data_IF_712155449418
#
_entry.id   IF_712155449418
#
_cell.length_a   1.000
_cell.length_b   1.000
_cell.length_c   1.000
_cell.angle_alpha   90.00
_cell.angle_beta   90.00
_cell.angle_gamma   90.00
#
_symmetry.space_group_name_H-M   'P 1'
#
loop_
_entity.id
_entity.type
_entity.pdbx_description
1 polymer ?
#
# COMPACT_ATOMS: atom_id res chain seq x y z
N UNK A 1 -14.99 -11.74 -10.62
CA UNK A 1 -13.74 -12.75 -10.29
C UNK A 1 -12.80 -11.99 -9.38
N UNK A 2 -12.46 -13.41 -8.14
CA UNK A 2 -11.96 -12.92 -7.02
C UNK A 2 -10.27 -12.46 -7.43
N UNK A 3 -10.34 -11.22 -6.74
CA UNK A 3 -8.58 -10.64 -6.72
C UNK A 3 -7.86 -11.71 -5.13
N UNK A 4 -7.62 -12.62 -5.89
CA UNK A 4 -6.69 -13.67 -5.06
C UNK A 4 -5.91 -12.18 -4.64
N UNK A 5 -6.26 -12.20 -2.88
CA UNK A 5 -4.95 -11.10 -2.43
C UNK A 5 -3.77 -12.29 -2.73
N UNK A 6 -2.98 -11.37 -3.16
CA UNK A 6 -1.09 -12.52 -3.22
C UNK A 6 -0.77 -12.32 -2.57
N UNK A 7 0.00 -13.41 -1.74
CA UNK A 7 0.21 -13.76 -0.59
C UNK A 7 1.96 -12.77 -0.40
N UNK A 8 2.32 -12.23 0.90
CA UNK A 8 3.89 -11.31 0.80
C UNK A 8 4.72 -11.98 0.64
N UNK A 9 4.44 -13.83 1.22
CA UNK A 9 5.34 -14.78 0.85
C UNK A 9 5.58 -14.78 -0.34
N UNK A 10 4.58 -15.19 -1.61
CA UNK A 10 4.42 -15.28 -2.86
C UNK A 10 4.99 -13.89 -4.10
N UNK A 11 4.85 -12.62 -3.60
CA UNK A 11 5.52 -11.43 -3.82
C UNK A 11 6.83 -11.20 -3.73
N UNK A 12 7.63 -12.53 -3.11
CA UNK A 12 9.06 -12.21 -2.86
C UNK A 12 9.70 -13.55 -3.37
N UNK A 13 8.81 -14.79 -3.60
CA UNK A 13 8.91 -15.64 -4.04
C UNK A 13 9.85 -16.74 -2.86
N UNK A 14 9.34 -16.72 -1.80
CA UNK A 14 9.72 -17.11 -0.27
C UNK A 14 8.93 -18.04 0.36
N UNK A 15 9.23 -19.05 0.59
CA UNK A 15 8.01 -20.05 1.70
C UNK A 15 7.83 -19.47 2.56
N UNK A 16 6.63 -19.87 3.37
CA UNK A 16 5.88 -19.14 4.59
C UNK A 16 7.16 -19.46 6.31
N UNK A 17 8.17 -20.44 5.56
CA UNK A 17 8.97 -21.20 6.75
C UNK A 17 10.32 -20.23 6.71
N UNK A 18 10.19 -19.35 5.44
CA UNK A 18 11.94 -18.39 4.83
C UNK A 18 12.30 -18.21 5.96
N UNK A 19 13.39 -18.16 6.35
CA UNK A 19 14.37 -17.28 7.54
C UNK A 19 14.70 -15.76 7.22
N UNK A 20 14.82 -14.88 7.78
CA UNK A 20 15.10 -13.56 7.60
C UNK A 20 16.07 -13.19 6.20
N UNK A 21 17.20 -14.22 6.06
CA UNK A 21 18.46 -14.14 5.49
C UNK A 21 17.49 -14.68 3.53
N UNK A 22 16.70 -15.64 3.87
CA UNK A 22 15.54 -15.85 2.80
C UNK A 22 14.54 -14.61 2.26
N UNK A 23 14.33 -14.20 2.71
CA UNK A 23 13.45 -13.30 3.08
C UNK A 23 14.29 -11.82 2.39
N UNK A 24 15.10 -11.50 2.68
CA UNK A 24 16.02 -10.50 1.69
C UNK A 24 16.37 -11.16 0.62
N UNK A 25 17.07 -12.15 0.42
CA UNK A 25 17.61 -12.68 -0.47
C UNK A 25 16.53 -12.81 -1.84
N UNK A 26 15.24 -12.97 -1.16
CA UNK A 26 13.87 -12.63 -2.40
C UNK A 26 13.67 -11.36 -2.72
N UNK A 27 13.70 -10.34 -1.76
CA UNK A 27 13.31 -9.25 -1.76
C UNK A 27 14.46 -8.63 -2.81
N UNK A 28 15.82 -8.77 -2.73
CA UNK A 28 17.08 -8.36 -3.11
C UNK A 28 16.70 -8.89 -5.07
N UNK A 29 15.80 -10.22 -5.15
CA UNK A 29 15.90 -10.63 -6.46
C UNK A 29 14.82 -10.04 -7.24
N UNK A 30 13.68 -9.92 -6.30
CA UNK A 30 12.47 -9.31 -6.73
C UNK A 30 12.67 -7.73 -7.49
N UNK A 31 13.43 -7.03 -6.16
CA UNK A 31 13.57 -5.85 -6.77
C UNK A 31 14.40 -5.54 -8.09
N UNK A 32 15.60 -6.11 -8.17
CA UNK A 32 16.53 -6.71 -9.55
C UNK A 32 15.59 -6.76 -10.18
N UNK A 33 14.59 -7.95 -10.19
CA UNK A 33 14.19 -7.95 -11.57
C UNK A 33 13.24 -6.83 -12.44
N UNK A 34 13.06 -6.47 -11.23
CA UNK A 34 11.55 -5.43 -11.70
C UNK A 34 12.26 -3.45 -11.66
N UNK A 35 13.57 -4.00 -10.89
CA UNK A 35 14.30 -2.42 -11.75
C UNK A 35 14.71 -1.99 -13.21
N UNK A 36 14.46 -0.80 -13.12
CA UNK A 36 14.58 0.01 -14.34
C UNK A 36 15.96 -0.21 -14.98
N UNK A 37 16.78 -1.22 -14.94
CA UNK A 37 17.91 -1.63 -15.62
C UNK A 37 17.49 -3.04 -16.47
N UNK A 38 16.58 -3.50 -15.93
CA UNK A 38 16.07 -4.92 -16.81
C UNK A 38 15.08 -4.88 -17.93
N UNK A 39 16.02 -4.69 -18.68
CA UNK A 39 15.77 -4.17 -20.27
C UNK A 39 14.90 -4.96 -21.17
N UNK A 40 14.28 -6.28 -20.41
CA UNK A 40 13.41 -7.38 -20.64
C UNK A 40 12.18 -7.13 -20.49
N UNK A 41 11.84 -6.36 -19.33
CA UNK A 41 10.64 -6.14 -18.85
C UNK A 41 9.93 -4.80 -19.66
N UNK A 42 10.43 -3.82 -20.17
CA UNK A 42 10.04 -2.85 -21.14
C UNK A 42 8.89 -3.27 -22.04
N UNK A 43 9.23 -4.43 -22.58
CA UNK A 43 8.63 -5.32 -23.73
C UNK A 43 6.99 -5.87 -23.49
N UNK A 44 7.03 -6.16 -22.13
CA UNK A 44 5.84 -6.38 -21.35
C UNK A 44 4.92 -6.14 -20.61
N UNK A 45 5.72 -4.68 -19.92
CA UNK A 45 5.05 -4.23 -18.70
C UNK A 45 5.41 -2.26 -19.29
N UNK A 46 4.54 -1.27 -19.14
CA UNK A 46 4.59 -0.04 -18.49
C UNK A 46 5.27 0.21 -17.11
N UNK A 47 5.99 1.42 -17.33
CA UNK A 47 6.29 1.92 -16.34
C UNK A 47 6.17 1.98 -14.95
N UNK A 48 4.12 2.39 -14.59
CA UNK A 48 3.78 2.34 -13.97
C UNK A 48 3.56 1.71 -13.65
N UNK A 49 3.28 0.47 -14.57
CA UNK A 49 2.89 -1.31 -13.50
C UNK A 49 3.70 -2.15 -13.29
N UNK A 50 5.75 -1.70 -13.44
CA UNK A 50 7.13 -1.81 -12.75
C UNK A 50 6.81 -1.56 -11.19
N UNK A 51 6.48 -0.08 -11.50
CA UNK A 51 6.65 0.99 -10.25
C UNK A 51 5.30 -0.37 -9.23
N UNK A 52 4.55 0.05 -9.32
CA UNK A 52 3.44 -0.90 -8.35
C UNK A 52 3.77 -2.26 -7.93
N UNK A 53 4.65 -2.68 -9.38
CA UNK A 53 4.94 -4.21 -8.50
C UNK A 53 6.44 -3.92 -7.80
N UNK A 54 6.81 -2.81 -7.45
CA UNK A 54 8.45 -2.48 -6.79
C UNK A 54 7.69 -2.01 -5.09
N UNK A 55 6.76 -1.34 -5.30
CA UNK A 55 5.90 -1.02 -4.17
C UNK A 55 5.34 -1.70 -3.65
N UNK A 56 4.78 -2.90 -4.21
CA UNK A 56 4.39 -4.28 -3.41
C UNK A 56 5.44 -5.12 -2.87
N UNK A 57 6.52 -5.27 -3.29
CA UNK A 57 7.71 -6.14 -2.80
C UNK A 57 8.32 -5.17 -2.00
N UNK A 58 8.53 -3.93 -1.62
CA UNK A 58 9.03 -2.99 -0.16
C UNK A 58 7.56 -3.20 0.42
N UNK A 59 6.68 -3.17 0.42
CA UNK A 59 5.76 -3.63 1.48
C UNK A 59 5.91 -4.94 2.01
N UNK A 60 5.95 -5.81 0.85
CA UNK A 60 5.96 -7.09 1.53
C UNK A 60 7.49 -7.21 2.49
N UNK A 61 8.50 -7.21 1.93
CA UNK A 61 9.27 -6.94 2.43
C UNK A 61 9.15 -6.24 4.27
N UNK A 62 8.83 -5.13 4.13
CA UNK A 62 8.75 -4.23 5.13
C UNK A 62 7.78 -4.77 6.42
N UNK A 63 7.02 -6.10 5.91
CA UNK A 63 6.09 -6.54 6.82
C UNK A 63 7.07 -7.91 7.53
N UNK A 64 7.34 -8.66 6.53
CA UNK A 64 8.09 -9.66 6.79
C UNK A 64 9.24 -9.59 6.99
N UNK A 65 10.22 -8.37 7.24
CA UNK A 65 11.21 -8.38 7.49
C UNK A 65 11.32 -8.50 8.84
N UNK A 66 10.15 -7.74 9.89
CA UNK A 66 10.31 -7.40 11.25
C UNK A 66 9.51 -8.36 11.85
N UNK A 67 10.31 -9.39 12.82
CA UNK A 67 9.41 -11.24 13.31
C UNK A 67 8.29 -10.28 13.92
N UNK A 68 8.25 -9.53 14.78
CA UNK A 68 6.82 -9.08 15.42
C UNK A 68 5.33 -8.81 14.16
N UNK A 69 5.60 -7.96 13.21
CA UNK A 69 5.06 -7.57 11.89
C UNK A 69 4.27 -9.21 10.95
N UNK A 70 5.82 -10.02 10.93
CA UNK A 70 5.46 -11.24 10.15
C UNK A 70 4.49 -11.59 10.99
N UNK A 71 4.49 -12.21 11.84
CA UNK A 71 3.50 -13.01 13.08
C UNK A 71 2.51 -12.19 13.07
N UNK A 72 2.04 -10.96 13.40
CA UNK A 72 0.67 -9.70 13.12
C UNK A 72 -0.07 -10.64 11.79
N UNK A 73 0.54 -10.26 10.40
CA UNK A 73 0.65 -10.77 9.20
C UNK A 73 -0.37 -12.24 9.34
N UNK A 74 0.66 -13.16 9.68
CA UNK A 74 0.43 -14.34 9.79
C UNK A 74 -0.93 -15.20 10.54
N UNK A 75 -1.22 -14.40 11.73
CA UNK A 75 -2.32 -14.21 12.33
C UNK A 75 -3.41 -14.16 11.72
N UNK A 76 -3.21 -12.54 11.20
CA UNK A 76 -4.80 -12.35 10.12
C UNK A 76 -4.88 -13.19 8.99
N UNK A 77 -4.07 -13.47 8.15
CA UNK A 77 -3.90 -14.27 7.29
C UNK A 77 -4.30 -15.65 7.56
N UNK A 78 -4.46 -16.36 8.33
CA UNK A 78 -4.75 -17.77 9.34
C UNK A 78 -3.36 -18.42 8.72
N UNK A 79 -2.14 -18.04 8.67
CA UNK A 79 -0.90 -19.50 8.74
C UNK A 79 -0.89 -19.75 9.77
N UNK A 80 -1.25 -19.41 10.65
CA UNK A 80 -1.12 -20.05 12.33
C UNK A 80 -2.37 -20.69 13.12
N UNK A 81 -3.22 -21.10 12.50
CA UNK A 81 -4.26 -22.28 13.07
C UNK A 81 -3.85 -23.55 12.19
N UNK A 82 -3.64 -24.43 13.43
CA UNK A 82 -2.85 -25.98 12.73
C UNK A 82 -3.76 -26.54 12.12
N UNK A 83 -3.13 -28.13 11.54
CA UNK A 83 -2.99 -29.16 11.65
C UNK A 83 -2.68 -30.03 10.72
N UNK A 84 -1.56 -31.03 10.58
CA UNK A 84 -0.88 -31.83 11.58
C UNK A 84 0.54 -31.73 10.71
N UNK A 85 1.56 -33.02 11.78
CA UNK A 85 2.80 -33.10 11.82
C UNK A 85 2.63 -34.67 11.58
N UNK A 86 2.97 -34.16 10.09
CA UNK A 86 2.78 -36.06 9.47
C UNK A 86 4.14 -35.57 8.32
N UNK A 87 5.16 -36.51 8.81
CA UNK A 87 6.42 -37.37 8.42
C UNK A 87 6.95 -36.66 7.00
N UNK A 88 7.96 -36.11 6.48
CA UNK A 88 8.60 -36.26 5.40
C UNK A 88 10.27 -35.87 6.52
N UNK A 89 10.80 -37.67 6.96
CA UNK A 89 11.82 -38.25 6.13
C UNK A 89 13.39 -37.73 6.04
N UNK A 90 14.20 -37.81 6.97
CA UNK A 90 15.19 -37.72 6.63
C UNK A 90 15.91 -37.91 5.54
N UNK A 91 16.99 -36.96 4.97
CA UNK A 91 18.59 -37.94 4.26
C UNK A 91 19.08 -36.85 4.09
N UNK A 92 20.66 -37.01 3.97
CA UNK A 92 21.70 -36.18 4.45
C UNK A 92 22.74 -36.03 3.78
N UNK A 93 23.87 -35.22 4.40
CA UNK A 93 25.23 -35.02 4.17
C UNK A 93 25.36 -33.43 2.86
N UNK A 94 26.06 -32.65 4.29
CA UNK A 94 27.55 -33.18 4.18
C UNK A 94 28.04 -32.28 3.00
N UNK A 95 28.49 -30.87 3.27
CA UNK A 95 29.98 -30.46 3.52
C UNK A 95 30.67 -29.45 3.42
N UNK A 96 30.95 -28.99 4.70
CA UNK A 96 31.91 -27.54 4.83
C UNK A 96 33.31 -27.34 3.81
N UNK A 97 33.69 -26.32 3.77
CA UNK A 97 34.97 -25.44 3.11
C UNK A 97 34.71 -24.29 3.23
N UNK A 98 35.50 -23.55 3.97
CA UNK A 98 36.60 -23.20 4.16
C UNK A 98 37.18 -21.27 3.63
N UNK A 99 37.75 -21.09 4.31
CA UNK A 99 37.89 -19.67 4.37
C UNK A 99 38.50 -19.01 2.71
N UNK A 100 37.74 -17.62 2.61
CA UNK A 100 39.46 -16.21 2.55
C UNK A 100 39.06 -15.05 2.34
N UNK A 101 39.59 -14.36 3.57
CA UNK A 101 39.12 -12.94 2.85
C UNK A 101 39.54 -11.75 1.98
N UNK A 102 38.61 -11.35 1.91
CA UNK A 102 39.72 -9.89 1.02
C UNK A 102 39.18 -8.71 1.39
N UNK A 103 39.70 -8.17 2.31
CA UNK A 103 39.35 -6.60 2.31
C UNK A 103 39.61 -6.04 1.43
N UNK A 104 38.84 -4.99 1.16
CA UNK A 104 39.18 -3.55 0.64
C UNK A 104 38.15 -2.76 0.96
N UNK A 105 38.91 -1.65 1.49
CA UNK A 105 38.63 -0.70 2.12
C UNK A 105 37.87 0.75 1.27
N UNK A 106 37.78 1.56 2.06
CA UNK A 106 37.47 3.14 1.74
C UNK A 106 36.45 3.38 0.61
N UNK A 107 35.37 3.72 0.61
CA UNK A 107 35.10 5.53 1.30
C UNK A 107 33.74 5.48 1.65
N UNK A 108 33.92 6.85 2.68
CA UNK A 108 33.37 7.55 3.45
C UNK A 108 31.98 8.45 2.61
N UNK A 109 30.87 8.92 3.23
CA UNK A 109 30.02 9.60 2.63
C UNK A 109 28.53 8.75 1.95
N UNK A 110 26.89 9.46 2.96
CA UNK A 110 26.38 10.30 3.21
C UNK A 110 25.23 9.55 4.25
N UNK A 111 25.74 9.64 5.58
CA UNK A 111 24.62 8.93 6.45
C UNK A 111 23.37 10.09 6.74
N UNK A 112 23.00 11.02 6.33
CA UNK A 112 21.85 12.42 6.57
C UNK A 112 20.54 11.53 5.83
N UNK A 113 20.15 11.09 4.27
CA UNK A 113 18.80 11.44 3.73
C UNK A 113 18.13 10.24 4.09
N UNK A 114 18.56 9.15 4.29
CA UNK A 114 17.28 8.28 4.35
C UNK A 114 16.39 7.79 5.64
N UNK A 115 17.58 8.46 6.51
CA UNK A 115 16.96 8.55 7.78
C UNK A 115 15.58 9.35 7.81
N UNK A 116 15.67 10.59 7.21
CA UNK A 116 14.55 11.88 6.78
C UNK A 116 13.68 10.92 5.91
N UNK A 117 13.84 10.39 4.93
CA UNK A 117 12.86 9.78 4.18
C UNK A 117 11.74 8.97 4.77
N UNK A 118 12.33 7.76 5.79
CA UNK A 118 11.58 6.86 6.22
C UNK A 118 10.57 7.80 7.56
N UNK A 119 11.00 9.14 7.96
CA UNK A 119 10.74 9.93 9.28
C UNK A 119 9.48 10.62 8.82
N UNK A 120 9.64 11.29 7.40
CA UNK A 120 8.87 11.90 6.34
C UNK A 120 7.48 10.62 6.29
N UNK A 121 7.61 9.47 5.55
CA UNK A 121 6.64 8.85 5.36
C UNK A 121 5.92 8.22 6.68
N UNK A 122 5.75 8.05 7.94
CA UNK A 122 5.63 7.80 8.91
C UNK A 122 4.41 8.86 9.14
N UNK A 123 4.78 10.36 9.10
CA UNK A 123 4.63 11.25 9.40
C UNK A 123 3.18 11.76 8.28
N UNK A 124 3.76 11.47 7.12
CA UNK A 124 2.78 11.83 5.54
C UNK A 124 1.22 11.39 5.97
N UNK A 125 0.73 10.29 6.60
CA UNK A 125 -0.31 9.52 6.85
C UNK A 125 -0.81 10.63 8.35
N UNK A 126 -0.19 10.69 9.29
CA UNK A 126 -0.53 11.44 10.23
C UNK A 126 -1.52 12.07 10.20
N UNK A 127 -2.82 12.02 10.82
CA UNK A 127 -4.14 13.12 10.43
C UNK A 127 -3.53 13.40 11.68
N UNK A 128 -3.78 15.11 12.11
CA UNK A 128 -3.80 15.70 13.47
C UNK A 128 -4.86 16.78 13.70
N UNK A 129 -5.47 16.07 13.94
CA UNK A 129 -7.17 16.79 14.61
C UNK A 129 -7.48 16.54 15.96
N UNK A 130 -8.45 17.09 16.40
CA UNK A 130 -9.36 17.28 17.41
C UNK A 130 -10.24 16.27 17.34
N UNK A 131 -10.04 14.93 18.32
CA UNK A 131 -11.85 14.04 17.56
C UNK A 131 -12.37 14.72 18.35
N UNK A 132 -13.30 14.57 17.64
CA UNK A 132 -14.90 14.97 18.03
C UNK A 132 -15.87 13.66 18.29
N UNK A 133 -16.13 13.41 19.30
CA UNK A 133 -17.09 11.70 19.34
C UNK A 133 -18.73 11.39 18.75
N UNK A 134 -19.16 13.43 18.14
CA UNK A 134 -20.28 12.79 18.37
C UNK A 134 -20.10 12.99 16.13
N UNK A 135 -18.94 13.65 15.96
CA UNK A 135 -18.92 13.49 14.65
C UNK A 135 -18.38 12.17 14.17
N UNK A 136 -17.53 11.57 14.80
CA UNK A 136 -16.50 10.13 14.53
C UNK A 136 -18.04 9.55 14.33
N UNK A 137 -18.87 9.31 15.76
CA UNK A 137 -20.29 8.65 15.42
C UNK A 137 -20.81 8.69 13.69
N UNK A 138 -20.84 9.68 13.68
CA UNK A 138 -21.48 10.28 12.11
C UNK A 138 -20.78 10.10 11.02
N UNK A 139 -19.86 9.68 11.21
CA UNK A 139 -18.66 8.99 10.09
C UNK A 139 -18.85 7.64 10.42
N UNK A 140 -18.87 6.93 11.33
CA UNK A 140 -18.67 5.38 11.25
C UNK A 140 -20.80 4.95 10.75
N UNK A 141 -21.06 5.68 11.11
CA UNK A 141 -22.42 4.96 11.08
C UNK A 141 -23.27 5.76 9.30
N UNK A 142 -22.28 6.54 9.28
CA UNK A 142 -22.77 7.10 7.51
C UNK A 142 -22.91 5.73 6.78
N UNK A 143 -23.97 5.47 5.46
CA UNK A 143 -23.61 4.92 4.11
C UNK A 143 -23.45 5.23 2.90
N UNK A 144 -23.65 6.08 3.23
CA UNK A 144 -23.95 7.37 1.59
C UNK A 144 -23.13 8.73 1.63
N UNK A 145 -22.22 8.64 1.19
CA UNK A 145 -20.85 9.60 1.32
C UNK A 145 -21.34 10.58 0.33
N UNK A 146 -21.93 11.86 0.36
CA UNK A 146 -21.40 13.25 -0.54
C UNK A 146 -20.35 13.54 -0.79
N UNK A 147 -20.35 14.64 -1.96
CA UNK A 147 -18.90 15.25 -1.98
C UNK A 147 -18.39 16.21 -0.78
N UNK A 148 -20.06 17.29 -0.73
CA UNK A 148 -19.95 17.82 0.59
C UNK A 148 -19.60 17.48 2.13
N UNK A 149 -19.73 15.97 2.50
CA UNK A 149 -19.58 15.17 3.31
C UNK A 149 -18.06 14.96 3.35
N UNK A 150 -17.65 14.32 2.44
CA UNK A 150 -16.04 14.20 2.11
C UNK A 150 -15.74 15.32 2.40
N UNK A 151 -15.74 16.55 1.78
CA UNK A 151 -15.18 17.58 2.47
C UNK A 151 -14.61 18.28 3.97
N UNK A 152 -16.45 18.15 4.53
CA UNK A 152 -16.62 18.21 5.73
C UNK A 152 -16.08 17.41 7.04
N UNK A 153 -15.39 16.20 6.30
CA UNK A 153 -14.61 15.36 7.05
C UNK A 153 -13.03 15.50 7.26
N UNK A 154 -12.56 16.10 5.46
CA UNK A 154 -11.32 16.46 5.19
C UNK A 154 -11.11 17.95 5.63
N UNK A 155 -12.05 18.53 6.48
CA UNK A 155 -11.78 19.97 7.44
C UNK A 155 -12.03 19.29 8.95
N UNK A 156 -12.32 18.75 8.87
CA UNK A 156 -12.47 17.94 10.24
C UNK A 156 -11.23 17.24 10.92
N UNK A 157 -10.50 16.48 9.94
CA UNK A 157 -9.29 15.70 9.76
C UNK A 157 -7.97 16.71 10.03
N UNK A 158 -8.52 18.34 9.37
CA UNK A 158 -7.15 19.42 9.11
C UNK A 158 -6.61 18.56 8.21
N UNK A 159 -6.95 18.05 7.14
CA UNK A 159 -6.54 18.07 5.45
C UNK A 159 -6.67 19.26 4.70
N UNK A 160 -5.55 20.01 4.32
CA UNK A 160 -5.53 20.80 3.61
C UNK A 160 -5.60 19.88 1.87
N UNK A 161 -6.11 20.57 0.95
CA UNK A 161 -6.87 20.03 -0.83
C UNK A 161 -5.33 19.85 -1.21
N UNK A 162 -4.36 21.20 -0.70
CA UNK A 162 -2.95 20.48 -1.31
C UNK A 162 -2.42 19.46 -0.82
N UNK A 163 -2.87 19.44 0.52
CA UNK A 163 -1.98 18.20 1.25
C UNK A 163 -2.38 17.00 0.78
N UNK A 164 -3.72 16.94 0.46
CA UNK A 164 -4.61 15.45 -0.22
C UNK A 164 -3.78 14.98 -1.93
N UNK A 165 -3.81 16.84 -2.27
CA UNK A 165 -3.30 16.09 -3.63
C UNK A 165 -1.93 15.49 -3.57
N UNK A 166 -0.83 15.86 -2.83
CA UNK A 166 0.40 15.21 -2.70
C UNK A 166 0.81 14.19 -2.16
N UNK A 167 -0.36 13.79 -1.13
CA UNK A 167 -0.51 12.43 -0.94
C UNK A 167 -1.51 11.20 -1.23
N UNK A 168 -2.26 11.74 -2.04
CA UNK A 168 -3.13 11.12 -3.74
C UNK A 168 -2.46 10.71 -4.75
N UNK A 169 -1.45 12.27 -5.08
CA UNK A 169 -1.42 12.24 -6.30
C UNK A 169 -2.40 12.57 -7.25
N UNK A 170 -3.91 12.66 -6.90
CA UNK A 170 -4.92 13.66 -7.92
C UNK A 170 -4.95 14.87 -7.62
N UNK A 171 -4.76 15.40 -9.11
CA UNK A 171 -5.04 16.91 -8.85
C UNK A 171 -6.02 17.71 -8.18
N UNK A 172 -5.20 19.00 -7.74
CA UNK A 172 -6.62 20.12 -6.40
C UNK A 172 -7.66 20.21 -7.16
N UNK A 173 -7.85 20.01 -8.39
CA UNK A 173 -8.93 20.49 -9.36
C UNK A 173 -10.12 19.23 -9.11
N UNK A 174 -9.60 17.88 -9.80
CA UNK A 174 -10.50 16.47 -9.36
C UNK A 174 -10.74 16.61 -8.04
N UNK A 175 -9.83 16.56 -6.58
CA UNK A 175 -10.20 16.68 -5.13
C UNK A 175 -11.49 17.86 -5.75
N UNK A 176 -11.19 19.35 -5.88
CA UNK A 176 -12.54 19.94 -5.30
C UNK A 176 -13.94 19.85 -6.36
N UNK A 177 -13.50 19.19 -7.67
CA UNK A 177 -14.91 18.32 -7.98
C UNK A 177 -15.59 17.80 -7.61
N UNK A 178 -14.73 16.33 -7.38
CA UNK A 178 -15.47 15.60 -5.99
C UNK A 178 -16.27 16.02 -4.82
N UNK A 179 -15.64 17.34 -4.19
CA UNK A 179 -15.90 17.89 -3.09
C UNK A 179 -17.35 18.36 -3.28
N UNK A 180 -16.87 19.06 -4.81
CA UNK A 180 -18.58 19.87 -5.13
C UNK A 180 -19.67 19.15 -6.05
N UNK A 181 -19.19 17.76 -5.80
CA UNK A 181 -20.01 16.45 -7.00
C UNK A 181 -20.31 17.30 -8.56
N UNK A 182 -19.35 18.10 -8.63
CA UNK A 182 -19.05 19.00 -10.44
C UNK A 182 -18.87 17.42 -11.48
N UNK A 183 -20.46 16.81 -11.92
CA UNK A 183 -19.59 15.83 -12.29
C UNK A 183 -19.55 16.21 -13.96
N UNK A 184 -19.60 17.10 -14.96
CA UNK A 184 -19.33 17.45 -15.88
C UNK A 184 -17.74 17.80 -15.79
N UNK A 185 -17.18 18.11 -15.02
CA UNK A 185 -15.47 18.64 -15.12
C UNK A 185 -14.81 16.72 -14.25
N UNK A 186 -15.64 16.00 -13.80
CA UNK A 186 -14.90 15.03 -13.44
C UNK A 186 -14.69 13.70 -14.88
N UNK A 187 -13.81 12.77 -14.56
CA UNK A 187 -13.37 12.34 -15.36
C UNK A 187 -14.10 10.85 -15.91
N UNK A 188 -14.14 9.73 -16.51
CA UNK A 188 -15.07 8.66 -16.13
C UNK A 188 -14.81 8.07 -15.32
N UNK A 189 -16.23 7.18 -14.85
CA UNK A 189 -16.27 6.66 -13.84
C UNK A 189 -15.59 5.98 -13.49
N UNK A 190 -14.43 4.74 -14.05
CA UNK A 190 -13.52 4.09 -13.22
C UNK A 190 -12.57 4.87 -12.74
N UNK A 191 -12.11 6.13 -13.46
CA UNK A 191 -10.94 7.04 -12.42
C UNK A 191 -11.62 7.75 -11.45
N UNK A 192 -12.78 8.12 -11.35
CA UNK A 192 -13.42 8.89 -10.56
C UNK A 192 -13.60 7.68 -8.75
N UNK A 193 -13.79 6.56 -9.29
CA UNK A 193 -13.80 5.68 -8.81
C UNK A 193 -12.54 5.52 -7.52
N UNK A 194 -11.46 5.32 -8.64
CA UNK A 194 -9.81 5.40 -7.75
C UNK A 194 -9.41 6.79 -7.03
N UNK A 195 -10.12 8.09 -7.63
CA UNK A 195 -9.96 8.98 -7.12
C UNK A 195 -10.55 9.13 -5.51
N UNK A 196 -11.82 8.45 -5.39
CA UNK A 196 -12.78 8.81 -4.61
C UNK A 196 -12.07 7.48 -3.01
N UNK A 197 -11.56 6.63 -3.92
CA UNK A 197 -10.85 5.45 -2.90
C UNK A 197 -9.66 6.24 -2.14
N UNK A 198 -8.93 6.73 -2.76
CA UNK A 198 -7.56 6.76 -2.59
C UNK A 198 -7.88 8.39 -1.63
N UNK A 199 -8.61 8.94 -1.81
CA UNK A 199 -9.33 10.44 -0.62
C UNK A 199 -9.57 9.95 0.36
N UNK A 200 -10.76 8.53 0.15
CA UNK A 200 -11.15 7.95 1.59
C UNK A 200 -10.00 7.11 2.58
N UNK A 201 -8.48 6.39 1.47
CA UNK A 201 -7.87 5.86 2.41
C UNK A 201 -6.92 6.91 3.10
N UNK A 202 -6.84 8.37 2.61
CA UNK A 202 -5.86 9.51 3.01
C UNK A 202 -6.87 9.90 4.44
N UNK A 203 -7.95 9.70 4.54
CA UNK A 203 -8.87 10.38 5.54
C UNK A 203 -9.43 9.43 6.79
N UNK A 204 -8.47 8.23 6.54
CA UNK A 204 -8.54 7.11 7.15
C UNK A 204 -10.14 6.41 6.91
N UNK A 205 -11.24 6.03 6.19
CA UNK A 205 -12.43 6.25 5.71
C UNK A 205 -12.21 4.52 5.44
N UNK A 206 -13.55 3.59 5.03
CA UNK A 206 -13.48 2.78 4.55
C UNK A 206 -13.22 2.89 3.12
N UNK A 207 -12.56 2.78 2.08
CA UNK A 207 -12.64 3.31 0.95
C UNK A 207 -13.32 2.41 -0.07
N UNK A 208 -13.39 1.20 0.52
CA UNK A 208 -14.62 0.39 -0.68
C UNK A 208 -15.98 0.92 -0.65
N UNK A 209 -16.73 1.27 0.66
CA UNK A 209 -17.84 2.02 0.83
C UNK A 209 -18.13 3.64 0.68
N UNK A 210 -17.01 4.32 0.44
CA UNK A 210 -16.89 5.36 0.24
C UNK A 210 -17.03 5.52 -1.33
N UNK A 211 -16.23 4.70 -1.79
CA UNK A 211 -15.75 4.94 -3.34
C UNK A 211 -17.03 3.89 -4.02
N UNK A 212 -18.08 3.30 -3.32
CA UNK A 212 -19.33 2.37 -3.57
C UNK A 212 -20.26 3.33 -3.74
N UNK A 213 -20.44 3.86 -2.92
CA UNK A 213 -21.78 4.90 -2.60
C UNK A 213 -21.61 6.19 -3.29
N UNK A 214 -20.15 6.74 -2.99
CA UNK A 214 -20.35 8.31 -3.86
C UNK A 214 -20.44 7.51 -5.09
N UNK A 215 -19.80 6.53 -5.99
CA UNK A 215 -20.47 6.34 -7.59
C UNK A 215 -21.59 6.07 -7.45
N UNK A 216 -22.61 5.15 -6.69
CA UNK A 216 -24.28 5.39 -6.90
C UNK A 216 -25.17 6.43 -6.96
N UNK A 217 -24.52 7.27 -5.98
CA UNK A 217 -25.16 8.43 -5.53
C UNK A 217 -24.64 9.39 -7.55
N UNK A 218 -23.35 9.51 -7.58
CA UNK A 218 -23.04 10.06 -9.11
C UNK A 218 -23.69 9.69 -10.37
N UNK A 219 -24.11 8.35 -10.35
CA UNK A 219 -24.93 7.78 -11.51
C UNK A 219 -26.53 8.23 -11.32
N UNK A 220 -27.13 8.00 -10.46
CA UNK A 220 -28.41 9.07 -9.54
C UNK A 220 -28.65 10.13 -9.80
N UNK A 221 -27.62 11.07 -9.60
CA UNK A 221 -27.36 12.54 -9.87
C UNK A 221 -27.57 12.74 -11.95
N UNK A 222 -26.51 11.47 -12.36
CA UNK A 222 -26.55 12.11 -13.89
C UNK A 222 -27.75 11.53 -14.56
N UNK A 223 -28.44 10.48 -13.75
CA UNK A 223 -30.01 10.14 -14.33
C UNK A 223 -31.46 11.00 -14.18
N UNK A 224 -31.15 12.52 -13.15
CA UNK A 224 -31.92 12.98 -12.88
C UNK A 224 -31.55 14.00 -13.66
N UNK A 225 -30.66 14.65 -14.39
CA UNK A 225 -30.45 15.76 -15.06
C UNK A 225 -30.60 15.57 -16.46
#
# INVERSE_FOLDING_TARGET
MMEESRNYYEVLEVGIEANQDEIYRGYLRAKNAYSQDSLALYSLMTKEECQQILDLIEEAYSILSDPNKRRQYDEVRGFNKGMPRVMRAASPGLTSADNSDHHLNQAQDSTGEHSMAKIVAKKRFGLDYNENTDFEREIESTTEFTGEFLKKIREYKNVEVDRLADMTKISKSYIRYIEAEDLDRLPAEAYVRGFVYQVAKCLKLNPDMVATSYLYRMKKLRSEK
#
